data_IF_671487903842
#
_entry.id   IF_671487903842
#
_cell.length_a   1.000
_cell.length_b   1.000
_cell.length_c   1.000
_cell.angle_alpha   90.00
_cell.angle_beta   90.00
_cell.angle_gamma   90.00
#
_symmetry.space_group_name_H-M   'P 1'
#
loop_
_entity.id
_entity.type
_entity.pdbx_description
1 polymer ?
#
# COMPACT_ATOMS: atom_id res chain seq x y z
N UNK A 1 3.48 1.93 -19.82
CA UNK A 1 2.67 1.31 -19.25
C UNK A 1 2.03 -0.10 -19.95
N UNK A 2 1.23 -1.02 -20.32
CA UNK A 2 0.48 -1.44 -21.04
C UNK A 2 -0.74 -1.08 -20.96
N UNK A 3 -1.80 -1.34 -21.57
CA UNK A 3 -2.95 -1.15 -21.57
C UNK A 3 -3.72 -2.32 -20.57
N UNK A 4 -4.59 -2.18 -19.50
CA UNK A 4 -5.35 -3.35 -19.20
C UNK A 4 -6.38 -3.78 -20.16
N UNK A 5 -6.60 -4.87 -20.72
CA UNK A 5 -7.77 -5.81 -21.64
C UNK A 5 -8.81 -6.14 -20.67
N UNK A 6 -9.87 -5.78 -20.35
CA UNK A 6 -11.21 -6.84 -19.60
C UNK A 6 -11.31 -5.90 -18.34
N UNK A 7 -11.24 -6.81 -17.53
CA UNK A 7 -11.85 -6.07 -15.93
C UNK A 7 -12.69 -4.86 -15.79
N UNK A 8 -13.63 -4.32 -16.23
CA UNK A 8 -13.89 -3.25 -16.50
C UNK A 8 -14.78 -2.83 -15.15
N UNK A 9 -15.40 -3.67 -14.75
CA UNK A 9 -16.35 -4.10 -13.51
C UNK A 9 -15.10 -3.13 -12.02
N UNK A 10 -14.20 -4.47 -11.84
CA UNK A 10 -12.81 -3.87 -11.21
C UNK A 10 -12.31 -2.98 -11.44
N UNK A 11 -12.12 -2.40 -12.49
CA UNK A 11 -11.46 -0.94 -12.45
C UNK A 11 -12.39 -0.23 -12.34
N UNK A 12 -13.51 -0.47 -12.59
CA UNK A 12 -14.57 0.66 -11.87
C UNK A 12 -14.80 0.75 -10.51
N UNK A 13 -14.96 -0.58 -9.89
CA UNK A 13 -14.73 -0.49 -8.20
C UNK A 13 -13.24 0.14 -7.79
N UNK A 14 -12.16 0.06 -8.18
CA UNK A 14 -11.26 0.76 -7.61
C UNK A 14 -11.44 2.20 -7.72
N UNK A 15 -11.59 2.73 -9.11
CA UNK A 15 -12.08 4.14 -9.63
C UNK A 15 -12.51 5.23 -8.64
N UNK A 16 -13.79 4.38 -8.19
CA UNK A 16 -14.79 4.67 -7.51
C UNK A 16 -14.82 4.79 -6.15
N UNK A 17 -13.93 3.83 -5.35
CA UNK A 17 -12.76 4.16 -4.02
C UNK A 17 -12.09 5.19 -4.42
N UNK A 18 -11.36 5.16 -5.32
CA UNK A 18 -10.66 6.55 -5.25
C UNK A 18 -11.23 7.92 -4.94
N UNK A 19 -12.49 8.06 -5.95
CA UNK A 19 -13.12 9.66 -5.60
C UNK A 19 -14.52 9.26 -4.29
N UNK A 20 -14.42 8.22 -3.53
CA UNK A 20 -15.24 7.89 -2.49
C UNK A 20 -14.11 9.51 -1.31
N UNK A 21 -15.37 10.11 -0.61
CA UNK A 21 -14.89 11.11 0.48
C UNK A 21 -14.40 10.13 1.65
N UNK A 22 -14.53 8.88 1.30
CA UNK A 22 -14.64 8.16 2.65
C UNK A 22 -12.93 7.13 2.80
N UNK A 23 -12.79 7.04 4.03
CA UNK A 23 -11.67 5.47 3.41
C UNK A 23 -11.71 4.55 3.55
N UNK A 24 -11.58 3.80 1.90
CA UNK A 24 -11.68 2.31 1.71
C UNK A 24 -10.57 1.71 1.89
N UNK A 25 -11.13 0.11 1.98
CA UNK A 25 -10.54 -0.99 2.14
C UNK A 25 -11.09 -1.84 1.01
N UNK A 26 -10.06 -2.20 0.36
CA UNK A 26 -10.66 -3.35 -0.79
C UNK A 26 -9.76 -4.63 -0.59
N UNK A 27 -10.38 -5.76 -0.39
CA UNK A 27 -9.54 -6.87 -0.83
C UNK A 27 -9.74 -7.46 -1.96
N UNK A 28 -8.23 -7.50 -2.69
CA UNK A 28 -8.52 -8.09 -4.47
C UNK A 28 -8.16 -9.60 -4.28
N UNK A 29 -9.23 -10.44 -4.31
CA UNK A 29 -8.76 -12.22 -4.06
C UNK A 29 -9.08 -12.93 -5.90
N UNK A 30 -8.43 -13.94 -5.53
CA UNK A 30 -9.00 -14.39 -6.38
C UNK A 30 -7.98 -15.76 -6.71
N UNK A 31 -7.26 -16.60 -7.84
CA UNK A 31 -6.77 -17.18 -8.04
C UNK A 31 -5.28 -17.20 -8.58
N UNK A 32 -4.07 -17.99 -7.75
CA UNK A 32 -2.29 -17.53 -8.58
C UNK A 32 -2.75 -16.58 -9.35
N UNK A 33 -2.00 -15.84 -9.96
CA UNK A 33 -1.64 -15.50 -11.44
C UNK A 33 -2.70 -14.71 -12.37
N UNK A 34 -3.63 -14.59 -11.65
CA UNK A 34 -4.88 -14.01 -12.57
C UNK A 34 -4.64 -12.42 -12.82
N UNK A 35 -3.14 -11.75 -12.54
CA UNK A 35 -2.95 -10.14 -13.29
C UNK A 35 -3.31 -9.62 -12.00
N UNK A 36 -3.91 -10.04 -10.43
CA UNK A 36 -4.55 -9.23 -9.91
C UNK A 36 -3.41 -8.14 -9.03
N UNK A 37 -2.21 -8.23 -8.56
CA UNK A 37 -1.07 -6.77 -8.98
C UNK A 37 -1.26 -6.31 -9.86
N UNK A 38 -1.03 -6.44 -10.80
CA UNK A 38 -0.96 -5.95 -12.38
C UNK A 38 -2.01 -5.08 -12.39
N UNK A 39 -3.75 -5.67 -12.04
CA UNK A 39 -4.49 -4.70 -12.13
C UNK A 39 -4.83 -3.39 -11.24
N UNK A 40 -4.26 -3.72 -9.55
CA UNK A 40 -4.39 -2.59 -8.98
C UNK A 40 -3.07 -1.30 -9.41
N UNK A 41 -1.69 -1.86 -9.39
CA UNK A 41 -0.81 -1.15 -10.24
C UNK A 41 -1.58 0.06 -11.88
N UNK A 42 -2.15 -1.07 -12.36
CA UNK A 42 -2.84 -0.09 -13.65
C UNK A 42 -3.68 0.62 -13.55
N UNK A 43 -4.28 0.64 -12.37
CA UNK A 43 -5.19 1.45 -11.65
C UNK A 43 -4.87 2.53 -11.53
N UNK A 44 -3.46 2.67 -10.45
CA UNK A 44 -3.61 3.46 -9.48
C UNK A 44 -2.27 4.33 -10.20
N UNK A 45 -1.62 3.32 -11.05
CA UNK A 45 -0.31 4.11 -11.64
C UNK A 45 0.65 4.71 -10.55
N UNK A 46 1.06 5.89 -10.47
CA UNK A 46 2.40 6.55 -10.16
C UNK A 46 1.31 7.19 -8.58
N UNK A 47 0.20 6.89 -8.40
CA UNK A 47 -0.69 7.56 -6.97
C UNK A 47 -0.53 6.09 -5.99
N UNK A 48 -0.11 4.85 -6.10
CA UNK A 48 0.07 4.12 -5.03
C UNK A 48 1.77 5.05 -4.18
N UNK A 49 0.74 5.60 -2.71
CA UNK A 49 2.00 5.95 -2.22
C UNK A 49 3.26 5.38 -1.41
N UNK A 50 3.07 4.37 -1.32
CA UNK A 50 3.27 3.09 -0.01
C UNK A 50 2.79 1.74 -0.65
N UNK A 51 3.61 0.70 -1.39
CA UNK A 51 3.76 -0.62 -1.68
C UNK A 51 3.94 -1.66 -0.91
N UNK A 52 3.64 -2.20 -0.02
CA UNK A 52 4.38 -3.41 0.84
C UNK A 52 4.22 -4.86 0.09
N UNK A 53 5.25 -5.68 -0.09
CA UNK A 53 5.15 -7.34 -0.70
C UNK A 53 5.52 -7.79 0.34
N UNK A 54 4.81 -8.85 0.81
CA UNK A 54 5.43 -10.01 1.71
C UNK A 54 6.68 -10.93 0.88
N UNK A 55 8.08 -11.27 1.17
CA UNK A 55 9.12 -12.02 0.86
C UNK A 55 8.36 -13.35 0.92
N UNK A 56 8.15 -14.13 0.15
CA UNK A 56 7.91 -15.83 0.19
C UNK A 56 9.12 -16.71 1.05
N UNK A 57 8.56 -17.34 1.98
CA UNK A 57 9.08 -18.26 2.66
C UNK A 57 9.76 -17.18 3.88
N UNK A 58 10.13 -15.76 4.05
CA UNK A 58 10.67 -15.26 4.76
C UNK A 58 10.53 -15.13 6.20
N UNK A 59 11.34 -15.14 7.21
CA UNK A 59 10.90 -15.37 8.62
C UNK A 59 10.12 -14.15 8.88
N UNK A 60 9.81 -13.75 10.23
CA UNK A 60 8.93 -12.47 10.24
C UNK A 60 9.95 -10.97 10.70
N UNK A 61 10.88 -11.88 11.19
CA UNK A 61 11.74 -10.11 10.80
C UNK A 61 12.26 -9.92 9.94
N UNK A 62 12.77 -10.57 9.18
CA UNK A 62 13.11 -10.04 7.88
C UNK A 62 11.60 -9.14 6.65
N UNK A 63 10.52 -9.77 7.42
CA UNK A 63 9.33 -9.06 6.32
C UNK A 63 9.26 -7.56 7.60
N UNK A 64 9.61 -7.63 8.75
CA UNK A 64 9.29 -6.46 9.76
C UNK A 64 10.50 -5.21 8.98
N UNK A 65 11.87 -5.93 9.07
CA UNK A 65 12.74 -5.39 8.51
C UNK A 65 12.52 -4.39 7.21
N UNK A 66 11.78 -5.17 6.18
CA UNK A 66 11.45 -4.80 4.72
C UNK A 66 10.14 -3.85 5.15
N UNK A 67 9.72 -4.10 5.94
CA UNK A 67 8.20 -3.04 6.04
C UNK A 67 8.76 -1.68 6.89
N UNK A 68 9.64 -2.03 7.88
CA UNK A 68 10.45 -0.91 8.44
C UNK A 68 11.36 -0.09 7.31
N UNK A 69 12.09 -0.52 6.28
CA UNK A 69 12.78 0.41 5.02
C UNK A 69 11.49 0.70 4.40
N UNK A 70 10.54 0.31 3.77
CA UNK A 70 9.90 1.23 2.91
C UNK A 70 9.21 2.04 3.42
N UNK A 71 9.08 1.53 5.15
CA UNK A 71 7.82 3.08 5.90
C UNK A 71 9.15 4.21 6.01
N UNK A 72 10.02 3.85 6.38
CA UNK A 72 11.11 5.16 6.42
C UNK A 72 11.44 5.56 5.32
N UNK A 73 11.54 5.32 3.86
CA UNK A 73 11.60 6.05 3.29
C UNK A 73 10.32 6.72 2.61
N UNK A 74 9.37 6.25 3.30
CA UNK A 74 8.20 6.85 2.35
C UNK A 74 7.83 8.29 3.88
N UNK A 75 8.14 7.82 5.21
CA UNK A 75 8.02 9.39 5.83
C UNK A 75 9.45 10.30 5.51
N UNK A 76 10.46 9.92 5.14
CA UNK A 76 11.56 10.59 4.84
C UNK A 76 12.91 11.25 5.84
N UNK A 77 14.19 11.92 5.47
CA UNK A 77 15.01 12.03 6.15
C UNK A 77 14.59 12.89 8.01
N UNK A 78 13.20 13.35 7.85
CA UNK A 78 13.04 14.01 9.38
C UNK A 78 12.60 13.30 10.48
N UNK A 79 11.63 12.29 10.73
CA UNK A 79 11.75 10.89 11.08
C UNK A 79 12.23 10.01 11.16
N UNK A 80 13.14 9.85 12.24
CA UNK A 80 13.92 8.42 12.19
C UNK A 80 13.58 7.32 13.38
N UNK A 81 12.78 6.27 12.17
CA UNK A 81 11.40 5.24 13.30
C UNK A 81 12.57 4.51 13.61
N UNK A 82 12.15 3.90 14.85
CA UNK A 82 12.81 3.11 15.15
C UNK A 82 12.41 1.84 14.75
N UNK A 83 13.64 0.51 14.07
CA UNK A 83 12.94 -0.56 13.94
C UNK A 83 12.01 -1.55 14.90
N UNK A 84 10.79 -1.81 14.13
CA UNK A 84 9.76 -2.52 15.44
C UNK A 84 9.44 -3.62 15.74
N UNK A 85 9.59 -4.01 16.78
CA UNK A 85 10.14 -5.32 17.39
C UNK A 85 8.83 -6.15 16.66
N UNK A 86 7.17 -5.64 16.46
CA UNK A 86 6.24 -7.07 15.87
C UNK A 86 5.37 -6.38 15.27
N UNK A 87 4.08 -6.59 14.67
CA UNK A 87 3.59 -6.15 13.93
C UNK A 87 2.79 -5.30 13.96
N UNK A 88 2.38 -5.29 15.73
CA UNK A 88 1.75 -4.32 16.12
C UNK A 88 2.47 -2.88 16.28
N UNK A 89 3.56 -3.32 16.32
CA UNK A 89 4.27 -1.44 16.45
C UNK A 89 4.37 -1.02 15.43
N UNK A 90 4.68 -2.16 14.17
CA UNK A 90 4.94 -1.59 12.55
C UNK A 90 3.60 -0.70 12.04
N UNK A 91 2.45 -1.57 12.82
CA UNK A 91 1.28 -0.76 12.34
C UNK A 91 0.90 0.60 13.07
N UNK A 92 1.56 0.72 14.04
CA UNK A 92 1.27 2.13 14.88
C UNK A 92 2.48 3.18 14.13
N UNK A 93 3.51 2.60 14.00
CA UNK A 93 4.47 3.60 13.27
C UNK A 93 3.95 4.07 11.76
N UNK A 94 3.16 2.91 11.18
CA UNK A 94 2.13 3.23 9.95
C UNK A 94 1.26 4.49 10.19
N UNK A 95 0.29 4.21 11.00
CA UNK A 95 -0.64 4.96 11.89
C UNK A 95 0.19 6.52 11.41
N UNK A 96 1.42 6.72 12.56
CA UNK A 96 1.88 8.04 12.81
C UNK A 96 2.79 8.77 11.35
N UNK A 97 3.23 7.83 10.80
CA UNK A 97 3.61 8.78 9.47
C UNK A 97 2.66 8.77 8.45
N UNK A 98 1.55 8.22 8.64
CA UNK A 98 0.13 8.69 7.59
C UNK A 98 -0.02 9.89 7.72
N UNK A 99 -0.62 9.63 9.62
CA UNK A 99 -1.08 11.29 10.34
C UNK A 99 -0.34 12.42 9.87
N UNK A 100 1.14 12.37 10.02
CA UNK A 100 2.20 13.15 9.96
C UNK A 100 2.15 13.99 8.40
N UNK A 101 2.24 13.01 7.44
CA UNK A 101 1.80 13.11 5.92
C UNK A 101 0.25 13.73 5.74
N UNK A 102 -0.53 13.93 6.68
CA UNK A 102 -1.75 14.44 6.02
C UNK A 102 -2.12 16.13 5.85
N UNK A 103 -0.70 16.11 4.81
CA UNK A 103 -0.64 17.79 4.58
C UNK A 103 -1.65 17.90 2.86
N UNK A 104 -2.66 17.92 3.14
CA UNK A 104 -3.46 18.11 2.18
C UNK A 104 -4.90 17.27 1.58
N UNK A 105 -5.92 17.70 1.29
CA UNK A 105 -6.55 16.68 0.18
C UNK A 105 -7.11 15.50 -0.38
N UNK A 106 -5.44 15.24 -0.29
CA UNK A 106 -4.77 14.29 -1.25
C UNK A 106 -5.28 12.86 -0.65
N UNK A 107 -6.03 11.93 -1.11
CA UNK A 107 -6.06 10.66 -0.60
C UNK A 107 -4.94 10.02 -0.79
N UNK A 108 -4.68 9.42 0.77
CA UNK A 108 -3.32 8.32 0.41
C UNK A 108 -3.69 6.75 0.32
N UNK A 109 -2.68 6.24 -0.86
CA UNK A 109 -2.73 5.14 -1.59
C UNK A 109 -1.89 3.69 -0.40
N UNK A 110 -2.32 3.04 0.53
CA UNK A 110 -1.48 2.25 0.68
C UNK A 110 -1.96 0.38 0.02
N UNK A 111 -0.73 -0.06 -0.50
CA UNK A 111 -1.09 -1.18 -0.82
C UNK A 111 -0.18 -2.40 -0.39
N UNK A 112 -0.73 -3.65 0.06
CA UNK A 112 -0.31 -4.44 0.69
C UNK A 112 -0.32 -5.47 0.17
#
# INVERSE_FOLDING_TARGET
MKKIIGREQEQAVLKEALRSDESEMIAVTGRRRVGKTFLVRSVYKKKIDLEFTGVQDAPRREQLDNFHFLLQQFAGKRDELKPPRNWLEAFHQLITVLEAKKKGKKKSIVFF
#
